data_IF_295054215249
#
_entry.id   IF_295054215249
#
_cell.length_a   1.000
_cell.length_b   1.000
_cell.length_c   1.000
_cell.angle_alpha   90.00
_cell.angle_beta   90.00
_cell.angle_gamma   90.00
#
_symmetry.space_group_name_H-M   'P 1'
#
loop_
_entity.id
_entity.type
_entity.pdbx_description
1 polymer ?
#
# COMPACT_ATOMS: atom_id res chain seq x y z
N UNK A 1 10.66 -3.95 -12.93
CA UNK A 1 11.22 -4.80 -12.08
C UNK A 1 12.66 -3.75 -11.11
N UNK A 2 12.03 -3.04 -10.12
CA UNK A 2 13.24 -2.64 -9.61
C UNK A 2 14.20 -2.98 -8.99
N UNK A 3 16.06 -2.71 -9.47
CA UNK A 3 16.52 -3.19 -9.71
C UNK A 3 17.94 -2.27 -8.32
N UNK A 4 17.33 -1.18 -8.49
CA UNK A 4 18.51 -0.23 -8.54
C UNK A 4 17.77 1.56 -7.71
N UNK A 5 17.40 1.07 -6.59
CA UNK A 5 16.26 2.61 -6.32
C UNK A 5 17.26 3.91 -6.06
N UNK A 6 18.07 3.83 -6.32
CA UNK A 6 18.93 4.93 -6.28
C UNK A 6 19.20 5.52 -7.43
N UNK A 7 19.06 5.40 -8.84
CA UNK A 7 18.86 5.45 -10.06
C UNK A 7 18.24 6.54 -10.27
N UNK A 8 16.69 6.49 -9.88
CA UNK A 8 16.01 7.92 -10.25
C UNK A 8 16.31 8.81 -9.00
N UNK A 9 16.50 8.21 -7.92
CA UNK A 9 17.01 9.40 -6.95
C UNK A 9 18.36 10.03 -6.80
N UNK A 10 19.26 9.32 -8.32
CA UNK A 10 20.41 10.23 -8.01
C UNK A 10 20.58 11.83 -8.31
N UNK A 11 19.84 12.48 -8.79
CA UNK A 11 19.57 14.03 -8.86
C UNK A 11 19.66 14.49 -7.58
N UNK A 12 18.58 14.06 -6.66
CA UNK A 12 18.93 14.00 -5.01
C UNK A 12 19.47 13.38 -4.27
N UNK A 13 20.45 12.45 -4.02
CA UNK A 13 20.93 11.93 -3.51
C UNK A 13 22.06 13.37 -2.29
N UNK A 14 22.44 14.08 -2.93
CA UNK A 14 23.12 15.21 -2.31
C UNK A 14 22.24 15.88 -1.64
N UNK A 15 21.11 16.08 -1.70
CA UNK A 15 19.93 16.93 -0.79
C UNK A 15 19.88 16.20 0.71
N UNK A 16 20.33 17.46 1.58
CA UNK A 16 19.78 17.03 2.86
C UNK A 16 18.29 16.34 3.68
N UNK A 17 17.83 16.22 2.35
CA UNK A 17 16.27 15.25 2.84
C UNK A 17 16.01 14.08 2.77
N UNK A 18 15.29 13.69 3.60
CA UNK A 18 14.79 12.02 3.77
C UNK A 18 14.23 11.55 2.96
N UNK A 19 14.63 10.12 2.49
CA UNK A 19 14.41 9.11 1.70
C UNK A 19 13.36 8.12 1.97
N UNK A 20 12.15 8.28 1.25
CA UNK A 20 11.22 7.11 1.36
C UNK A 20 10.81 6.58 0.30
N UNK A 21 11.29 4.96 0.05
CA UNK A 21 11.10 4.10 -0.89
C UNK A 21 9.87 3.07 -0.71
N UNK A 22 9.17 3.20 -1.39
CA UNK A 22 7.64 2.57 -1.14
C UNK A 22 7.49 1.64 -2.22
N UNK A 23 7.20 -0.14 -2.09
CA UNK A 23 6.90 -0.92 -3.45
C UNK A 23 5.98 -1.54 -2.84
N UNK A 24 5.32 -2.45 -3.92
CA UNK A 24 4.36 -3.63 -3.71
C UNK A 24 5.33 -4.92 -3.45
N UNK A 25 5.09 -5.65 -2.73
CA UNK A 25 6.07 -7.04 -2.89
C UNK A 25 5.33 -7.99 -3.45
N UNK A 26 4.45 -7.81 -3.56
CA UNK A 26 3.35 -9.14 -4.86
C UNK A 26 3.71 -8.20 -6.43
N UNK A 27 4.86 -8.92 -7.14
CA UNK A 27 4.85 -8.40 -9.12
C UNK A 27 6.36 -7.26 -8.57
N UNK A 28 6.97 -7.86 -7.29
CA UNK A 28 8.40 -7.02 -7.20
C UNK A 28 9.22 -8.12 -8.36
N UNK A 29 9.01 -9.06 -8.52
CA UNK A 29 10.08 -10.01 -9.22
C UNK A 29 10.83 -10.78 -7.77
N UNK A 30 10.27 -10.50 -7.21
CA UNK A 30 11.67 -11.27 -5.64
C UNK A 30 10.33 -11.75 -4.38
N UNK A 31 9.47 -12.01 -4.65
CA UNK A 31 8.27 -12.32 -3.86
C UNK A 31 8.84 -13.60 -3.00
N UNK A 32 9.60 -14.55 -3.81
CA UNK A 32 10.25 -15.32 -2.74
C UNK A 32 10.90 -15.32 -1.62
N UNK A 33 11.51 -13.79 -1.79
CA UNK A 33 12.19 -13.44 -0.72
C UNK A 33 11.48 -12.43 0.71
N UNK A 34 11.72 -12.86 1.98
CA UNK A 34 11.13 -12.05 3.18
C UNK A 34 11.05 -10.20 2.56
N UNK A 35 9.80 -9.61 2.80
CA UNK A 35 10.03 -8.19 2.16
C UNK A 35 11.22 -7.50 2.95
N UNK A 36 11.42 -8.04 4.60
CA UNK A 36 12.30 -7.38 5.17
C UNK A 36 13.67 -6.96 4.89
N UNK A 37 14.13 -8.51 4.20
CA UNK A 37 15.39 -8.71 3.81
C UNK A 37 15.71 -7.25 2.39
N UNK A 38 14.42 -7.24 1.63
CA UNK A 38 14.68 -6.56 0.64
C UNK A 38 14.61 -5.08 0.68
N UNK A 39 13.83 -4.69 1.73
CA UNK A 39 13.91 -3.29 2.62
C UNK A 39 15.45 -2.74 2.98
N UNK A 40 16.12 -4.02 3.81
CA UNK A 40 17.60 -3.84 4.62
C UNK A 40 18.02 -3.42 3.39
N UNK A 41 17.91 -4.28 1.72
CA UNK A 41 19.04 -4.01 0.95
C UNK A 41 18.48 -2.88 0.39
N UNK A 42 17.68 -2.61 -0.14
CA UNK A 42 17.27 -1.11 -0.55
C UNK A 42 17.90 0.46 0.37
N UNK A 43 17.65 0.18 1.32
CA UNK A 43 18.26 1.03 2.43
C UNK A 43 19.97 0.91 2.39
N UNK A 44 20.21 -0.34 2.46
CA UNK A 44 22.01 -0.99 2.10
C UNK A 44 22.73 0.51 0.75
N UNK A 45 21.78 -0.06 -0.39
CA UNK A 45 22.14 0.72 -1.32
C UNK A 45 21.99 1.93 -1.41
N UNK A 46 20.96 2.99 -0.77
CA UNK A 46 20.35 4.34 -0.18
C UNK A 46 22.14 4.46 0.66
N UNK A 47 22.43 3.75 1.06
CA UNK A 47 23.40 4.46 2.39
C UNK A 47 25.00 4.32 1.28
N UNK A 48 25.27 3.04 0.50
CA UNK A 48 26.36 2.86 -0.59
C UNK A 48 26.14 4.03 -1.58
N UNK A 49 25.54 5.30 -1.39
CA UNK A 49 25.31 6.72 -2.23
C UNK A 49 25.09 7.34 -1.13
N UNK A 50 25.60 8.04 -0.17
CA UNK A 50 25.95 9.05 0.69
C UNK A 50 24.60 9.28 1.85
N UNK A 51 23.28 8.63 0.93
CA UNK A 51 22.36 8.87 1.79
C UNK A 51 22.37 8.20 3.71
N UNK A 52 22.83 8.90 4.80
CA UNK A 52 22.53 8.50 6.41
C UNK A 52 21.51 7.59 6.78
N UNK A 53 21.99 6.95 7.15
CA UNK A 53 20.50 5.61 8.02
C UNK A 53 19.32 6.09 8.33
N UNK A 54 19.58 7.22 9.48
CA UNK A 54 18.70 8.10 9.92
C UNK A 54 17.58 8.46 9.36
N UNK A 55 17.85 9.17 7.72
CA UNK A 55 17.08 9.17 6.53
C UNK A 55 16.54 8.53 5.58
N UNK A 56 16.87 7.27 5.99
CA UNK A 56 16.62 6.19 4.50
C UNK A 56 15.50 5.31 5.41
N UNK A 57 14.27 5.00 5.09
CA UNK A 57 13.37 4.32 5.30
C UNK A 57 13.19 3.34 3.17
N UNK A 58 13.70 2.03 3.58
CA UNK A 58 12.40 1.02 2.92
C UNK A 58 11.19 0.37 3.42
N UNK A 59 10.25 0.19 2.66
CA UNK A 59 8.52 -0.24 3.42
C UNK A 59 8.18 -0.80 2.01
N UNK A 60 8.39 -2.07 2.02
CA UNK A 60 7.29 -3.10 0.92
C UNK A 60 6.08 -3.24 1.99
N UNK A 61 4.91 -3.05 0.86
CA UNK A 61 3.69 -3.41 1.41
C UNK A 61 3.45 -4.90 1.03
N UNK A 62 3.28 -6.25 1.92
CA UNK A 62 3.26 -7.11 1.92
C UNK A 62 1.50 -7.58 2.33
N UNK A 63 1.04 -8.29 0.75
CA UNK A 63 1.63 -8.86 -0.25
C UNK A 63 1.63 -6.89 -1.37
N UNK A 64 0.53 -6.19 -1.02
CA UNK A 64 0.49 -4.96 -1.99
C UNK A 64 -0.10 -3.80 -1.23
N UNK A 65 -0.03 -2.60 -1.23
CA UNK A 65 -0.70 -1.54 -1.15
C UNK A 65 -2.02 -1.84 -0.19
N UNK A 66 -2.81 -2.26 -0.82
CA UNK A 66 -4.25 -2.48 -1.20
C UNK A 66 -4.44 -3.15 0.66
N UNK A 67 -3.58 -3.72 1.03
CA UNK A 67 -3.24 -4.81 2.14
C UNK A 67 -3.35 -3.78 3.64
N UNK A 68 -3.07 -2.45 3.41
CA UNK A 68 -3.84 -0.98 3.83
C UNK A 68 -5.18 -0.64 3.98
N UNK A 69 -6.19 -1.06 3.19
CA UNK A 69 -7.18 -0.73 3.74
C UNK A 69 -8.15 -2.32 4.74
N UNK A 70 -7.08 -3.65 4.60
CA UNK A 70 -8.14 -4.27 5.52
C UNK A 70 -9.13 -4.13 6.77
N UNK A 71 -8.29 -3.15 7.66
CA UNK A 71 -9.24 -2.95 8.44
C UNK A 71 -10.03 -1.78 8.65
N UNK A 72 -10.37 -1.01 7.54
CA UNK A 72 -11.53 -0.32 7.02
C UNK A 72 -12.27 -0.70 5.81
N UNK A 73 -12.08 -2.31 5.65
CA UNK A 73 -12.83 -2.72 4.09
C UNK A 73 -14.29 -1.98 3.96
N UNK A 74 -14.91 -2.22 4.89
CA UNK A 74 -16.29 -1.91 4.61
C UNK A 74 -16.57 -0.21 4.10
N UNK A 75 -15.83 0.55 4.84
CA UNK A 75 -15.79 1.77 4.76
C UNK A 75 -15.29 2.04 3.06
N UNK A 76 -14.31 1.58 2.60
CA UNK A 76 -13.96 1.28 1.04
C UNK A 76 -14.71 0.78 0.40
N UNK A 77 -15.32 -0.27 1.10
CA UNK A 77 -16.76 -0.57 -0.13
C UNK A 77 -18.00 0.25 0.07
N UNK A 78 -18.37 0.96 1.27
CA UNK A 78 -19.28 2.44 1.13
C UNK A 78 -18.89 3.13 0.41
N UNK A 79 -17.33 3.64 0.02
CA UNK A 79 -17.25 4.84 -0.52
C UNK A 79 -17.27 4.66 -2.04
N UNK A 80 -16.64 3.55 -2.48
CA UNK A 80 -16.55 2.54 -4.03
C UNK A 80 -17.66 2.91 -4.54
N UNK A 81 -19.05 2.07 -3.63
CA UNK A 81 -20.14 1.62 -4.02
C UNK A 81 -21.12 3.43 -4.10
N UNK A 82 -20.65 4.22 -3.67
CA UNK A 82 -21.51 5.48 -3.32
C UNK A 82 -20.77 6.38 -5.02
N UNK A 83 -19.67 6.10 -5.66
CA UNK A 83 -19.58 6.76 -6.83
C UNK A 83 -20.59 6.31 -7.64
N UNK A 84 -21.00 5.10 -7.72
CA UNK A 84 -22.22 4.93 -8.31
C UNK A 84 -24.09 5.34 -7.68
N UNK A 85 -23.73 5.37 -6.54
CA UNK A 85 -25.07 5.88 -5.40
C UNK A 85 -26.00 4.14 -5.26
N UNK A 86 -24.92 3.43 -5.21
CA UNK A 86 -25.67 2.37 -5.43
C UNK A 86 -25.43 1.86 -3.93
N UNK A 87 -25.72 0.44 -3.17
CA UNK A 87 -25.57 -0.20 -2.01
C UNK A 87 -24.18 -0.74 -2.22
N UNK A 88 -23.40 -1.12 -1.12
CA UNK A 88 -21.91 -2.18 -1.45
C UNK A 88 -22.37 -3.17 -1.35
N UNK A 89 -21.93 -4.40 -2.44
CA UNK A 89 -21.89 -5.42 -2.06
C UNK A 89 -21.50 -6.41 -1.45
N UNK A 90 -21.79 -7.44 -0.98
CA UNK A 90 -21.43 -8.59 0.21
C UNK A 90 -20.20 -8.88 -0.21
N UNK A 91 -20.05 -9.08 0.67
CA UNK A 91 -18.20 -9.79 1.00
C UNK A 91 -18.04 -11.36 0.42
N UNK A 92 -19.15 -11.88 0.28
CA UNK A 92 -19.45 -13.56 -0.81
C UNK A 92 -19.56 -12.74 -2.11
N UNK A 93 -19.83 -12.13 -2.00
CA UNK A 93 -19.97 -11.54 -3.60
C UNK A 93 -19.15 -11.00 -4.26
N UNK A 94 -18.24 -10.14 -3.31
CA UNK A 94 -16.66 -9.68 -4.51
C UNK A 94 -15.97 -10.75 -4.07
N UNK A 95 -15.87 -11.74 -3.43
CA UNK A 95 -14.93 -13.07 -3.31
C UNK A 95 -15.32 -13.98 -4.59
N UNK A 96 -16.45 -14.62 -4.74
CA UNK A 96 -17.01 -15.08 -5.86
C UNK A 96 -16.67 -14.14 -7.16
N UNK A 97 -16.66 -13.02 -7.57
CA UNK A 97 -16.43 -12.33 -8.29
C UNK A 97 -14.73 -12.09 -8.91
N UNK A 98 -13.72 -11.96 -7.40
CA UNK A 98 -12.61 -11.99 -7.58
C UNK A 98 -12.06 -13.43 -8.10
N UNK A 99 -12.36 -14.48 -7.81
CA UNK A 99 -12.56 -15.88 -8.29
C UNK A 99 -12.20 -15.72 -9.73
N UNK A 100 -13.68 -15.69 -10.14
CA UNK A 100 -14.00 -15.66 -11.75
C UNK A 100 -12.82 -15.13 -12.23
N UNK A 101 -12.99 -13.76 -11.79
CA UNK A 101 -11.78 -13.09 -12.80
C UNK A 101 -10.30 -13.26 -12.63
N UNK A 102 -10.05 -14.30 -11.72
CA UNK A 102 -8.42 -14.69 -11.53
C UNK A 102 -8.45 -16.29 -11.42
N UNK A 103 -8.78 -16.68 -12.74
CA UNK A 103 -9.38 -18.84 -12.27
C UNK A 103 -7.92 -19.38 -11.97
N UNK A 104 -6.87 -18.62 -12.59
CA UNK A 104 -5.76 -19.41 -12.16
C UNK A 104 -4.75 -18.65 -10.37
N UNK A 105 -5.54 -17.85 -10.03
CA UNK A 105 -5.15 -17.81 -8.80
C UNK A 105 -5.83 -18.13 -7.71
N UNK A 106 -4.83 -18.55 -6.79
CA UNK A 106 -5.32 -20.16 -5.72
C UNK A 106 -6.17 -18.48 -4.65
N UNK A 107 -7.18 -17.85 -4.94
CA UNK A 107 -7.72 -16.99 -3.78
C UNK A 107 -8.04 -18.19 -2.52
N UNK A 108 -8.03 -17.56 -1.32
CA UNK A 108 -9.16 -18.50 -0.17
C UNK A 108 -10.33 -18.42 -0.41
N UNK A 109 -10.86 -19.26 0.10
CA UNK A 109 -12.63 -18.97 0.22
C UNK A 109 -12.85 -18.68 1.25
N UNK A 110 -11.87 -18.22 2.29
CA UNK A 110 -12.68 -17.57 3.60
C UNK A 110 -12.25 -15.99 3.43
N UNK A 111 -13.23 -14.98 3.65
CA UNK A 111 -13.40 -13.80 2.88
C UNK A 111 -11.97 -13.07 3.93
N UNK A 112 -11.50 -13.25 4.82
CA UNK A 112 -10.70 -12.85 6.06
C UNK A 112 -9.32 -13.01 5.18
N UNK A 113 -9.25 -14.46 5.04
CA UNK A 113 -8.06 -14.71 4.40
C UNK A 113 -7.59 -14.38 3.00
N UNK A 114 -8.62 -14.11 1.79
CA UNK A 114 -8.48 -13.64 1.05
C UNK A 114 -8.01 -12.18 0.99
N UNK A 115 -8.81 -11.24 1.95
CA UNK A 115 -8.29 -9.67 2.05
C UNK A 115 -7.24 -9.91 2.93
N UNK A 116 -6.08 -10.31 3.27
CA UNK A 116 -5.07 -10.53 3.89
C UNK A 116 -4.28 -11.14 2.31
N UNK A 117 -4.49 -11.48 1.66
CA UNK A 117 -3.37 -12.38 0.98
C UNK A 117 -3.45 -12.18 -0.62
N UNK A 118 -4.63 -11.86 -1.18
CA UNK A 118 -5.33 -11.08 -2.43
C UNK A 118 -6.24 -9.70 -2.52
N UNK A 119 -5.59 -8.87 -1.66
CA UNK A 119 -6.50 -7.66 -1.47
C UNK A 119 -6.90 -6.37 -2.48
N UNK A 120 -5.53 -6.68 -3.30
CA UNK A 120 -6.00 -6.17 -4.74
C UNK A 120 -7.06 -6.79 -5.72
N UNK A 121 -7.14 -8.12 -5.63
CA UNK A 121 -7.77 -8.71 -6.62
C UNK A 121 -9.15 -8.89 -6.03
N UNK A 122 -9.62 -8.53 -4.82
CA UNK A 122 -10.52 -7.92 -3.96
C UNK A 122 -11.22 -6.75 -4.24
N UNK A 123 -10.30 -5.51 -4.39
CA UNK A 123 -10.55 -4.66 -4.94
C UNK A 123 -11.06 -4.33 -6.37
N UNK A 124 -10.10 -4.72 -7.22
CA UNK A 124 -10.25 -5.03 -8.45
C UNK A 124 -12.05 -5.63 -8.56
N UNK A 125 -11.88 -6.40 -7.81
CA UNK A 125 -13.34 -7.02 -8.28
C UNK A 125 -14.44 -6.18 -7.74
N UNK A 126 -14.07 -5.90 -6.58
CA UNK A 126 -15.82 -4.65 -5.99
C UNK A 126 -15.23 -3.85 -7.13
N UNK A 127 -14.88 -3.03 -7.67
CA UNK A 127 -14.29 -2.26 -8.98
C UNK A 127 -15.17 -2.43 -10.21
N UNK A 128 -14.62 -4.00 -10.66
CA UNK A 128 -15.72 -4.12 -11.62
C UNK A 128 -17.26 -4.63 -11.53
N UNK A 129 -17.49 -5.00 -10.29
CA UNK A 129 -19.09 -5.15 -10.07
C UNK A 129 -19.88 -3.46 -9.98
N UNK A 130 -19.11 -3.29 -9.59
CA UNK A 130 -20.00 -1.77 -9.36
C UNK A 130 -19.55 -0.56 -11.22
N UNK A 131 -18.70 -1.66 -12.00
CA UNK A 131 -18.84 -0.80 -13.21
C UNK A 131 -18.00 0.18 -13.28
N UNK A 132 -16.88 0.38 -12.27
CA UNK A 132 -16.21 1.34 -12.12
C UNK A 132 -14.49 1.54 -12.99
N UNK A 133 -13.87 2.46 -13.13
CA UNK A 133 -12.25 2.38 -13.60
C UNK A 133 -11.90 2.59 -12.62
N UNK A 134 -10.62 1.83 -12.36
CA UNK A 134 -9.70 2.38 -11.71
C UNK A 134 -8.96 3.53 -11.63
N UNK A 135 -9.02 4.68 -11.29
CA UNK A 135 -8.67 5.97 -11.09
C UNK A 135 -7.77 6.86 -10.51
N UNK A 136 -6.94 7.64 -10.59
CA UNK A 136 -5.96 8.69 -9.50
C UNK A 136 -7.32 9.13 -9.05
N UNK A 137 -8.23 9.51 -9.16
CA UNK A 137 -9.41 10.47 -8.23
C UNK A 137 -10.19 9.64 -7.35
N UNK A 138 -10.47 8.07 -7.84
CA UNK A 138 -10.45 7.44 -6.49
C UNK A 138 -10.22 6.88 -5.85
N UNK A 139 -8.56 6.71 -5.85
CA UNK A 139 -7.50 6.56 -4.45
C UNK A 139 -7.34 7.58 -4.16
N UNK A 140 -7.39 9.11 -4.49
CA UNK A 140 -7.44 10.85 -3.87
C UNK A 140 -8.74 10.58 -2.69
N UNK A 141 -9.84 10.28 -3.14
CA UNK A 141 -11.13 9.79 -2.65
C UNK A 141 -11.11 9.11 -1.31
N UNK A 142 -10.37 7.92 -1.50
CA UNK A 142 -10.53 6.89 -0.78
C UNK A 142 -9.38 7.54 0.34
N UNK A 143 -8.08 7.97 -0.08
CA UNK A 143 -7.38 8.48 0.97
C UNK A 143 -7.50 10.23 1.86
N UNK A 144 -8.45 10.71 1.25
CA UNK A 144 -8.96 11.54 2.13
C UNK A 144 -10.03 11.08 2.84
N UNK A 145 -10.79 9.81 2.79
CA UNK A 145 -11.84 9.29 3.28
C UNK A 145 -11.54 8.42 4.60
N UNK A 146 -10.76 7.88 4.47
CA UNK A 146 -10.27 6.65 5.07
C UNK A 146 -9.34 7.09 6.65
N UNK A 147 -10.03 6.78 7.60
CA UNK A 147 -8.79 6.85 8.67
C UNK A 147 -7.94 7.17 9.01
N UNK A 148 -6.70 7.74 8.95
CA UNK A 148 -5.97 7.36 9.13
C UNK A 148 -5.55 6.29 10.65
N UNK A 149 -5.64 6.53 11.43
CA UNK A 149 -5.84 5.80 12.78
C UNK A 149 -6.14 4.24 12.38
N UNK A 150 -7.12 4.24 11.89
CA UNK A 150 -7.17 2.39 11.66
C UNK A 150 -6.62 2.02 10.17
N UNK A 151 -5.74 3.07 9.27
CA UNK A 151 -4.89 2.77 8.39
C UNK A 151 -3.71 1.86 8.94
N UNK A 152 -3.07 2.73 10.55
CA UNK A 152 -1.84 2.77 10.97
C UNK A 152 -1.97 1.69 11.98
N UNK A 153 -2.88 0.78 12.00
CA UNK A 153 -3.11 -0.72 12.34
C UNK A 153 -2.41 -1.63 11.26
N UNK A 154 -1.86 -1.34 9.93
CA UNK A 154 -1.28 -1.87 9.22
C UNK A 154 0.48 -1.43 9.23
N UNK A 155 1.54 -2.21 9.52
CA UNK A 155 2.25 -2.50 9.60
C UNK A 155 3.47 -1.31 8.76
N UNK A 156 3.23 -1.78 7.51
CA UNK A 156 4.29 -0.80 7.11
C UNK A 156 3.93 0.92 6.43
N UNK A 157 2.42 1.40 6.75
CA UNK A 157 1.95 2.15 7.06
C UNK A 157 2.52 2.96 8.70
N UNK A 158 2.31 1.70 9.59
CA UNK A 158 2.96 2.51 11.01
C UNK A 158 4.04 2.99 10.96
N UNK A 159 4.84 2.06 10.63
CA UNK A 159 6.84 2.33 10.17
C UNK A 159 6.95 3.71 9.03
N UNK A 160 5.75 3.99 8.19
CA UNK A 160 6.28 4.82 7.48
C UNK A 160 5.31 6.52 8.21
N UNK A 161 4.39 6.43 8.90
CA UNK A 161 3.79 7.00 9.81
C UNK A 161 5.29 7.80 11.24
N UNK A 162 5.68 6.71 11.42
CA UNK A 162 6.98 6.76 12.13
C UNK A 162 8.28 7.92 11.76
N UNK A 163 8.23 6.87 10.88
CA UNK A 163 9.65 7.57 10.27
C UNK A 163 9.55 9.47 9.75
N UNK A 164 8.32 9.36 8.99
CA UNK A 164 7.75 10.79 9.01
C UNK A 164 7.83 11.90 9.97
N UNK A 165 7.28 11.17 11.31
CA UNK A 165 6.80 12.08 12.66
C UNK A 165 8.25 12.71 12.97
N UNK A 166 9.20 11.51 12.86
CA UNK A 166 10.75 11.60 13.35
C UNK A 166 11.33 12.82 12.07
N UNK A 167 11.85 12.32 10.82
CA UNK A 167 11.63 13.54 10.01
C UNK A 167 11.06 15.01 9.94
N UNK A 168 10.28 15.21 9.90
CA UNK A 168 9.52 16.19 10.05
C UNK A 168 8.69 16.52 11.49
N UNK A 169 9.17 16.22 12.57
CA UNK A 169 8.50 17.01 13.87
C UNK A 169 8.05 17.59 13.78
N UNK A 170 6.69 18.11 14.11
CA UNK A 170 5.66 18.86 14.82
C UNK A 170 6.30 20.78 14.85
N UNK A 171 6.55 21.81 13.83
CA UNK A 171 7.04 22.69 14.14
C UNK A 171 6.08 23.72 16.01
N UNK A 172 6.85 23.39 16.81
CA UNK A 172 6.30 23.93 17.57
C UNK A 172 5.53 25.39 17.66
N UNK A 173 4.47 25.69 17.63
CA UNK A 173 3.57 26.75 17.66
C UNK A 173 3.99 27.54 18.61
N UNK A 174 5.35 28.55 18.12
CA UNK A 174 5.45 29.44 18.79
C UNK A 174 3.91 30.46 18.83
N UNK A 175 3.84 30.72 20.04
CA UNK A 175 2.73 31.56 20.34
C UNK A 175 3.24 32.99 20.53
#
# INVERSE_FOLDING_TARGET
MWREPHRPLAPFLEMGCPFLVVWDHQGSGRENRPPEDLESEAVRSLMAHGVSADRALAVAFDPELEISWRSTWPRVKQIVAGERREEPPDDLTVLAAARRANPRLRIPDDFEMALGQCPKELFEALIRLLRLRLSPPLYAKLGEALSLRALKRERALARIANAISIWLPPQSAEG
#
